data_IF_582948158318
#
_entry.id   IF_582948158318
#
_cell.length_a   1.000
_cell.length_b   1.000
_cell.length_c   1.000
_cell.angle_alpha   90.00
_cell.angle_beta   90.00
_cell.angle_gamma   90.00
#
_symmetry.space_group_name_H-M   'P 1'
#
loop_
_entity.id
_entity.type
_entity.pdbx_description
1 polymer ?
#
# COMPACT_ATOMS: atom_id res chain seq x y z
N UNK A 1 20.66 24.70 -18.78
CA UNK A 1 20.45 26.44 -18.79
C UNK A 1 19.60 27.00 -19.42
N UNK A 2 18.09 26.15 -20.40
CA UNK A 2 17.36 26.17 -21.14
C UNK A 2 15.83 25.91 -19.78
N UNK A 3 16.10 25.12 -19.08
CA UNK A 3 14.89 24.97 -18.29
C UNK A 3 14.33 26.20 -17.02
N UNK A 4 15.03 27.35 -17.19
CA UNK A 4 15.16 28.30 -16.17
C UNK A 4 14.38 29.86 -16.54
N UNK A 5 14.74 29.54 -18.06
CA UNK A 5 14.03 30.72 -18.71
C UNK A 5 12.16 30.28 -19.08
N UNK A 6 11.80 29.25 -19.05
CA UNK A 6 10.28 28.92 -19.18
C UNK A 6 9.76 28.93 -17.88
N UNK A 7 10.48 28.93 -16.77
CA UNK A 7 10.10 29.23 -15.51
C UNK A 7 9.24 30.31 -15.09
N UNK A 8 10.31 31.44 -15.67
CA UNK A 8 9.76 32.96 -15.48
C UNK A 8 8.54 33.32 -16.36
N UNK A 9 8.19 32.99 -17.43
CA UNK A 9 7.15 32.83 -18.23
C UNK A 9 6.01 32.43 -17.82
N UNK A 10 5.83 31.14 -17.54
CA UNK A 10 4.57 30.94 -17.03
C UNK A 10 3.91 31.38 -15.48
N UNK A 11 5.07 31.55 -14.17
CA UNK A 11 5.17 31.80 -13.40
C UNK A 11 4.67 33.78 -13.48
N UNK A 12 4.61 34.24 -14.54
CA UNK A 12 4.01 35.57 -14.75
C UNK A 12 2.34 35.56 -15.26
N UNK A 13 2.50 34.39 -15.87
CA UNK A 13 1.10 34.06 -16.92
C UNK A 13 0.22 33.39 -15.91
N UNK A 14 0.60 32.58 -14.89
CA UNK A 14 -0.35 32.29 -13.79
C UNK A 14 -1.08 33.49 -12.40
N UNK A 15 -0.05 34.55 -12.03
CA UNK A 15 -0.56 35.41 -11.77
C UNK A 15 -1.14 36.91 -12.25
N UNK A 16 -1.28 36.74 -13.22
CA UNK A 16 -2.54 37.59 -14.09
C UNK A 16 -3.99 36.70 -14.13
N UNK A 17 -3.63 35.55 -14.49
CA UNK A 17 -5.02 34.70 -14.35
C UNK A 17 -5.61 34.85 -12.84
N UNK A 18 -4.77 34.67 -12.00
CA UNK A 18 -6.17 34.92 -10.33
C UNK A 18 -6.17 36.39 -10.17
N UNK A 19 -6.03 37.36 -10.97
CA UNK A 19 -6.70 38.45 -10.51
C UNK A 19 -8.00 39.19 -11.54
N UNK A 20 -8.23 38.60 -12.65
CA UNK A 20 -9.16 38.46 -12.91
C UNK A 20 -10.86 37.69 -13.09
N UNK A 21 -11.14 38.11 -11.60
CA UNK A 21 -13.13 37.56 -11.75
C UNK A 21 -13.44 38.47 -12.92
N UNK A 22 -14.53 37.80 -13.16
CA UNK A 22 -15.95 38.81 -13.64
C UNK A 22 -16.66 39.00 -12.54
N UNK A 23 -17.28 39.94 -12.46
CA UNK A 23 -18.60 40.22 -11.64
C UNK A 23 -19.30 39.99 -12.51
N UNK A 24 -20.70 38.69 -11.72
CA UNK A 24 -21.89 39.08 -11.70
C UNK A 24 -22.52 38.27 -10.85
N UNK A 25 -23.34 38.67 -10.36
CA UNK A 25 -24.45 38.32 -9.38
C UNK A 25 -25.82 39.68 -9.13
N UNK A 26 -26.40 40.20 -9.50
CA UNK A 26 -27.08 41.31 -9.16
C UNK A 26 -28.40 41.20 -9.70
N UNK A 27 -29.67 41.09 -9.04
CA UNK A 27 -30.96 40.96 -9.56
C UNK A 27 -31.44 39.16 -9.35
N UNK A 28 -32.25 39.49 -8.48
CA UNK A 28 -33.84 39.37 -8.02
C UNK A 28 -34.23 39.23 -6.70
N UNK A 29 -34.66 40.51 -6.30
CA UNK A 29 -35.77 40.34 -4.90
C UNK A 29 -37.22 40.60 -5.24
N UNK A 30 -37.93 40.48 -4.17
CA UNK A 30 -39.15 40.29 -4.04
C UNK A 30 -39.97 38.66 -3.91
N UNK A 31 -40.87 38.77 -2.94
CA UNK A 31 -41.56 39.09 -2.11
C UNK A 31 -41.61 38.54 -1.05
N UNK A 32 -42.38 39.21 0.84
CA UNK A 32 -43.13 39.09 1.36
C UNK A 32 -44.13 37.93 1.22
N UNK A 33 -44.42 37.25 2.96
CA UNK A 33 -44.34 37.71 4.52
C UNK A 33 -45.47 37.25 5.08
N UNK A 34 -46.22 37.30 6.38
CA UNK A 34 -45.75 36.86 7.57
C UNK A 34 -46.50 35.76 8.44
N UNK A 35 -46.12 35.10 9.37
CA UNK A 35 -46.77 34.76 10.79
C UNK A 35 -46.34 33.98 11.84
N UNK A 36 -46.13 34.82 12.99
CA UNK A 36 -46.05 34.72 14.43
C UNK A 36 -45.84 33.70 15.00
N UNK A 37 -45.01 34.18 16.26
CA UNK A 37 -44.52 33.68 17.35
C UNK A 37 -45.35 33.27 18.64
N UNK A 38 -45.13 32.40 19.68
CA UNK A 38 -45.12 33.13 20.73
C UNK A 38 -43.74 31.91 21.69
N UNK A 39 -43.27 33.16 22.22
CA UNK A 39 -42.39 32.82 23.76
C UNK A 39 -42.86 31.87 24.67
N UNK A 40 -41.78 30.83 25.13
CA UNK A 40 -41.64 30.95 26.72
C UNK A 40 -40.17 30.03 27.11
N UNK A 41 -39.44 30.26 28.19
CA UNK A 41 -39.37 30.92 29.14
C UNK A 41 -37.22 30.88 29.38
N UNK A 42 -37.34 31.98 30.18
CA UNK A 42 -36.11 31.93 31.06
C UNK A 42 -35.68 31.38 32.19
N UNK A 43 -34.58 30.92 32.02
CA UNK A 43 -33.55 30.46 33.52
C UNK A 43 -32.32 31.17 33.43
N UNK A 44 -31.92 32.17 33.70
CA UNK A 44 -30.30 32.42 34.35
C UNK A 44 -29.92 31.16 35.03
N UNK A 45 -28.51 31.24 34.97
CA UNK A 45 -27.33 31.27 35.86
C UNK A 45 -26.10 31.57 35.38
N UNK A 46 -25.45 32.81 35.75
CA UNK A 46 -24.19 33.46 35.88
C UNK A 46 -23.23 32.54 36.51
N UNK A 47 -21.60 32.44 36.22
CA UNK A 47 -20.83 32.53 36.70
C UNK A 47 -19.38 32.60 35.81
N UNK A 48 -18.64 33.39 35.91
CA UNK A 48 -17.14 34.03 36.46
C UNK A 48 -16.31 33.80 35.44
N UNK A 49 -15.96 34.48 34.59
CA UNK A 49 -14.42 34.15 34.14
C UNK A 49 -13.86 34.46 34.62
N UNK A 50 -12.39 33.63 34.11
CA UNK A 50 -11.25 33.78 35.22
C UNK A 50 -10.16 33.87 33.95
N UNK A 51 -9.64 34.85 33.73
CA UNK A 51 -8.76 34.87 32.64
C UNK A 51 -7.29 34.05 32.98
N UNK A 52 -6.72 33.04 32.42
CA UNK A 52 -5.47 32.67 32.26
C UNK A 52 -4.50 32.63 31.25
N UNK A 53 -3.95 33.14 31.32
CA UNK A 53 -2.91 33.61 30.31
C UNK A 53 -1.79 32.71 30.06
N UNK A 54 -1.32 32.07 28.44
CA UNK A 54 -0.86 30.80 27.87
C UNK A 54 0.73 31.07 28.20
N UNK A 55 1.71 29.88 28.71
CA UNK A 55 2.57 30.00 29.35
C UNK A 55 3.79 30.52 27.89
N UNK A 56 4.77 31.12 28.05
CA UNK A 56 5.75 31.55 27.50
C UNK A 56 6.59 30.29 27.26
N UNK A 57 7.09 30.32 26.14
CA UNK A 57 7.83 29.12 25.64
C UNK A 57 9.32 29.06 26.40
N UNK A 58 10.33 27.90 26.95
CA UNK A 58 11.41 28.11 27.00
C UNK A 58 12.48 28.71 25.82
N UNK A 59 13.38 29.69 26.31
CA UNK A 59 14.66 30.15 25.30
C UNK A 59 15.07 28.46 25.14
N UNK A 60 15.61 28.01 23.77
CA UNK A 60 16.56 27.70 22.99
C UNK A 60 17.97 27.94 23.61
N UNK A 61 18.89 27.62 23.63
CA UNK A 61 20.28 27.46 23.82
C UNK A 61 20.90 28.01 22.26
N UNK A 62 21.43 29.11 22.29
CA UNK A 62 22.41 29.22 20.96
C UNK A 62 23.39 28.04 20.46
N UNK A 63 22.96 27.81 19.39
CA UNK A 63 23.69 27.20 18.55
C UNK A 63 25.49 27.55 18.43
N UNK A 64 25.99 27.26 18.91
CA UNK A 64 28.03 27.22 18.57
C UNK A 64 28.27 27.32 16.89
N UNK A 65 28.40 28.37 16.11
CA UNK A 65 28.99 28.25 15.44
C UNK A 65 30.52 27.29 15.10
N UNK A 66 30.30 26.72 14.26
CA UNK A 66 31.75 26.04 13.96
C UNK A 66 31.92 26.12 12.51
N UNK A 67 32.83 27.17 12.16
CA UNK A 67 33.72 27.39 11.08
C UNK A 67 34.55 26.90 10.32
N UNK A 68 34.45 26.26 9.12
CA UNK A 68 35.81 25.65 8.05
C UNK A 68 35.89 24.61 8.41
N UNK A 69 35.46 23.29 7.08
CA UNK A 69 36.05 21.98 6.80
C UNK A 69 37.00 22.53 5.70
N UNK A 70 38.41 22.29 5.62
CA UNK A 70 39.29 21.38 4.26
C UNK A 70 39.07 20.24 3.98
N UNK A 71 39.37 19.53 2.97
CA UNK A 71 39.05 18.14 2.34
C UNK A 71 40.37 18.03 2.04
N UNK A 72 41.64 16.87 2.19
CA UNK A 72 42.84 16.16 1.49
C UNK A 72 42.28 15.28 2.57
N UNK A 73 42.19 13.83 1.04
CA UNK A 73 42.49 12.70 1.04
C UNK A 73 41.76 11.85 2.09
N UNK A 74 40.07 12.19 1.98
CA UNK A 74 39.39 11.35 2.63
C UNK A 74 39.60 10.66 4.06
N UNK A 75 39.59 11.84 4.79
CA UNK A 75 39.86 11.31 6.21
C UNK A 75 39.45 12.45 6.85
N UNK A 76 38.84 12.72 7.89
CA UNK A 76 37.73 13.43 9.09
C UNK A 76 38.38 13.73 9.95
N UNK A 77 39.79 15.05 10.28
CA UNK A 77 39.86 14.96 11.43
C UNK A 77 39.69 16.31 12.39
N UNK A 78 39.40 15.67 13.53
CA UNK A 78 38.70 17.04 14.32
C UNK A 78 39.74 17.16 15.22
N UNK A 79 40.64 18.56 15.25
CA UNK A 79 41.99 18.41 16.34
C UNK A 79 41.29 19.87 17.39
N UNK A 80 41.09 19.04 18.90
CA UNK A 80 40.86 19.85 19.51
C UNK A 80 41.67 19.62 21.01
N UNK A 81 42.36 20.76 21.03
CA UNK A 81 43.35 20.65 22.25
C UNK A 81 42.37 20.56 23.43
N UNK A 82 43.87 19.99 24.14
CA UNK A 82 44.06 19.92 26.27
C UNK A 82 43.11 18.77 26.66
N UNK A 83 43.74 18.60 28.06
CA UNK A 83 43.68 16.89 28.71
C UNK A 83 43.01 17.15 29.75
N UNK A 84 42.30 15.43 29.43
CA UNK A 84 41.83 14.90 30.94
C UNK A 84 41.07 13.81 30.46
N UNK A 85 41.72 12.62 30.91
CA UNK A 85 41.24 11.33 30.95
C UNK A 85 40.12 11.45 31.95
N UNK A 86 38.61 10.71 31.52
CA UNK A 86 37.80 9.97 32.24
C UNK A 86 37.57 9.33 31.67
N UNK A 87 37.50 7.90 32.39
CA UNK A 87 37.21 6.69 31.90
C UNK A 87 36.00 6.55 31.48
N UNK A 88 34.87 6.69 30.40
CA UNK A 88 33.94 5.97 30.14
C UNK A 88 33.87 4.58 29.54
N UNK A 89 33.44 3.82 30.19
CA UNK A 89 33.43 2.21 29.83
C UNK A 89 32.70 2.36 28.49
N UNK A 90 32.93 2.25 27.77
CA UNK A 90 31.80 1.72 26.38
C UNK A 90 31.70 0.46 26.49
N UNK A 91 30.22 -0.19 26.84
CA UNK A 91 29.66 -0.77 26.74
C UNK A 91 30.03 -1.86 25.27
N UNK A 92 30.36 -2.76 24.96
CA UNK A 92 30.74 -3.42 23.75
C UNK A 92 29.16 -3.66 23.28
N UNK A 93 28.99 -3.29 22.04
CA UNK A 93 28.19 -3.71 21.28
C UNK A 93 28.50 -4.46 20.70
N UNK A 94 27.43 -5.82 21.45
CA UNK A 94 28.04 -7.15 21.16
C UNK A 94 27.47 -7.50 19.47
N UNK A 95 28.18 -8.12 18.65
CA UNK A 95 28.00 -8.52 17.10
C UNK A 95 26.87 -9.52 17.62
N UNK A 96 25.55 -8.58 17.26
CA UNK A 96 24.87 -9.68 16.63
C UNK A 96 24.97 -10.21 15.77
N UNK A 97 25.26 -11.62 15.19
CA UNK A 97 25.67 -12.71 14.75
C UNK A 97 24.69 -12.14 13.38
N UNK A 98 24.60 -11.59 12.33
CA UNK A 98 23.43 -11.33 11.27
C UNK A 98 23.56 -12.95 10.57
N UNK A 99 22.68 -13.89 11.71
CA UNK A 99 22.43 -15.00 10.72
C UNK A 99 21.79 -15.19 9.65
N UNK A 100 22.66 -15.39 8.49
CA UNK A 100 22.40 -15.66 7.19
C UNK A 100 21.32 -16.51 7.38
N UNK A 101 20.27 -15.98 6.91
CA UNK A 101 18.95 -16.62 6.66
C UNK A 101 19.33 -18.21 5.51
N UNK A 102 19.31 -19.12 6.30
CA UNK A 102 19.71 -20.42 5.59
C UNK A 102 18.69 -20.46 3.93
N UNK A 103 19.21 -20.58 2.96
CA UNK A 103 18.62 -21.04 1.44
C UNK A 103 17.76 -21.86 1.72
N UNK A 104 16.34 -22.25 1.38
CA UNK A 104 15.57 -23.15 2.02
C UNK A 104 15.81 -24.28 1.17
N UNK A 105 15.73 -25.33 1.48
CA UNK A 105 16.12 -27.28 0.77
C UNK A 105 15.27 -26.87 -0.24
N UNK A 106 15.15 -26.45 -1.34
CA UNK A 106 14.44 -26.71 -2.23
C UNK A 106 15.05 -26.62 -3.92
N UNK A 107 14.75 -27.73 -4.69
CA UNK A 107 15.60 -27.63 -5.59
C UNK A 107 15.47 -26.49 -6.80
N UNK A 108 16.71 -26.36 -7.34
CA UNK A 108 16.98 -24.88 -8.10
C UNK A 108 15.98 -24.98 -9.12
N UNK A 109 15.65 -25.79 -9.69
CA UNK A 109 14.82 -25.65 -10.99
C UNK A 109 13.25 -25.45 -10.90
N UNK A 110 12.78 -25.92 -9.54
CA UNK A 110 11.39 -25.60 -8.94
C UNK A 110 11.29 -24.34 -8.49
N UNK A 111 12.37 -23.66 -7.59
CA UNK A 111 12.71 -21.88 -7.63
C UNK A 111 12.26 -21.25 -9.19
N UNK A 112 12.96 -22.04 -10.28
CA UNK A 112 13.41 -21.03 -10.95
C UNK A 112 11.79 -21.11 -11.98
N UNK A 113 11.48 -22.25 -11.75
CA UNK A 113 9.39 -22.99 -12.06
C UNK A 113 8.98 -21.32 -11.79
N UNK A 114 9.18 -21.32 -10.69
CA UNK A 114 7.92 -20.56 -10.03
C UNK A 114 8.11 -19.04 -10.71
N UNK A 115 9.54 -18.84 -9.96
CA UNK A 115 10.12 -16.87 -10.51
C UNK A 115 9.77 -17.12 -12.39
N UNK A 116 9.80 -17.87 -13.06
CA UNK A 116 9.74 -17.62 -14.33
C UNK A 116 7.78 -17.35 -15.02
N UNK A 117 6.77 -17.97 -14.05
CA UNK A 117 5.80 -18.42 -14.48
C UNK A 117 5.10 -16.82 -13.85
N UNK A 118 5.53 -16.01 -13.04
CA UNK A 118 5.05 -15.10 -12.21
C UNK A 118 5.67 -14.08 -12.61
N UNK A 119 7.30 -14.45 -13.46
CA UNK A 119 8.09 -12.94 -13.67
C UNK A 119 8.61 -12.19 -12.36
N UNK A 120 8.57 -12.85 -11.19
CA UNK A 120 8.35 -12.28 -9.92
C UNK A 120 9.30 -12.93 -8.96
N UNK A 121 10.70 -12.47 -8.31
CA UNK A 121 11.17 -12.59 -7.41
C UNK A 121 10.43 -13.37 -5.76
N UNK A 122 10.76 -14.29 -5.50
CA UNK A 122 10.22 -15.05 -4.23
C UNK A 122 11.08 -14.75 -2.87
N UNK A 123 10.81 -14.35 -1.73
CA UNK A 123 11.13 -14.51 -0.33
C UNK A 123 11.69 -15.94 0.06
N UNK A 124 12.61 -15.94 0.32
CA UNK A 124 13.13 -16.94 1.24
C UNK A 124 11.83 -17.59 2.53
N UNK A 125 11.60 -16.55 3.09
CA UNK A 125 9.84 -17.22 4.16
C UNK A 125 8.85 -17.68 3.60
N UNK A 126 8.71 -17.57 1.90
CA UNK A 126 7.62 -18.32 0.90
C UNK A 126 7.80 -19.74 0.76
N UNK A 127 10.00 -20.08 0.56
CA UNK A 127 9.80 -21.70 0.33
C UNK A 127 10.01 -22.28 1.75
N UNK A 128 10.04 -21.82 2.91
CA UNK A 128 10.31 -22.16 3.71
C UNK A 128 8.89 -22.66 4.42
N UNK A 129 8.23 -21.52 4.33
CA UNK A 129 6.91 -21.80 4.96
C UNK A 129 6.15 -22.64 3.93
N UNK A 130 7.09 -23.11 2.75
CA UNK A 130 6.25 -24.67 2.23
C UNK A 130 6.87 -25.34 2.96
N UNK A 131 8.56 -25.64 3.50
CA UNK A 131 8.32 -26.79 3.85
C UNK A 131 8.15 -26.88 5.30
N UNK A 132 7.60 -26.31 6.03
CA UNK A 132 6.68 -26.12 7.45
C UNK A 132 5.22 -26.57 6.82
N UNK A 133 4.54 -26.58 6.11
CA UNK A 133 3.66 -26.99 5.72
C UNK A 133 3.43 -28.28 5.04
N UNK A 134 4.82 -28.63 4.35
CA UNK A 134 5.21 -30.49 3.86
C UNK A 134 5.47 -30.88 5.39
N UNK A 135 6.26 -30.35 6.73
CA UNK A 135 6.03 -30.76 7.91
C UNK A 135 4.83 -31.18 8.60
N UNK A 136 3.75 -30.64 8.71
CA UNK A 136 2.47 -30.50 8.48
C UNK A 136 1.93 -31.70 8.20
N UNK A 137 1.57 -31.66 6.86
CA UNK A 137 0.96 -32.94 6.47
C UNK A 137 1.50 -32.78 4.50
N UNK A 138 2.55 -33.87 4.59
CA UNK A 138 3.51 -34.24 3.23
C UNK A 138 2.58 -34.79 2.17
N UNK A 139 1.25 -35.06 2.54
CA UNK A 139 0.66 -35.62 1.16
C UNK A 139 -0.51 -34.05 0.71
N UNK A 140 -0.59 -33.35 1.52
CA UNK A 140 -1.23 -32.28 1.07
C UNK A 140 -0.83 -30.60 1.54
N UNK A 141 0.38 -30.46 1.25
CA UNK A 141 1.35 -29.65 1.86
C UNK A 141 0.27 -27.74 1.95
N UNK A 142 0.12 -28.07 0.58
CA UNK A 142 -0.97 -26.58 0.51
C UNK A 142 -2.63 -26.66 1.39
N UNK A 143 -2.50 -27.50 2.00
CA UNK A 143 -4.08 -28.04 2.62
C UNK A 143 -4.00 -28.34 3.69
N UNK A 144 -2.62 -27.98 4.28
CA UNK A 144 -2.16 -28.52 5.80
C UNK A 144 -3.05 -27.50 6.82
N UNK A 145 -3.47 -26.19 7.08
CA UNK A 145 -3.57 -25.10 7.79
C UNK A 145 -4.90 -25.35 7.48
N UNK A 146 -5.87 -25.92 6.06
CA UNK A 146 -7.28 -25.70 5.78
C UNK A 146 -8.38 -26.44 6.96
N UNK A 147 -7.91 -27.74 7.35
CA UNK A 147 -8.92 -27.95 8.81
C UNK A 147 -9.33 -27.27 9.88
N UNK A 148 -7.43 -26.94 10.34
CA UNK A 148 -7.84 -25.82 11.58
C UNK A 148 -7.78 -24.72 11.33
N UNK A 149 -7.40 -24.05 10.43
CA UNK A 149 -7.91 -22.22 10.28
C UNK A 149 -8.26 -22.12 9.41
N UNK A 150 -9.06 -23.16 8.22
CA UNK A 150 -9.87 -22.51 6.74
C UNK A 150 -9.00 -22.17 6.16
N UNK A 151 -7.54 -22.28 6.19
CA UNK A 151 -6.39 -21.02 5.11
C UNK A 151 -5.71 -22.60 3.76
N UNK A 152 -5.92 -22.15 2.92
CA UNK A 152 -5.19 -22.61 1.83
C UNK A 152 -3.98 -21.61 1.15
N UNK A 153 -2.88 -22.63 0.96
CA UNK A 153 -1.85 -21.69 0.19
C UNK A 153 -2.46 -22.22 -1.35
N UNK A 154 -2.46 -20.76 -1.91
CA UNK A 154 -2.29 -21.02 -3.29
C UNK A 154 -1.55 -20.05 -4.20
N UNK A 155 -1.75 -19.70 -5.52
CA UNK A 155 -0.98 -18.72 -6.78
C UNK A 155 0.48 -19.75 -6.61
N UNK A 156 1.20 -18.81 -6.51
CA UNK A 156 2.76 -19.51 -6.53
C UNK A 156 3.12 -20.78 -5.43
N UNK A 157 2.20 -21.16 -4.65
CA UNK A 157 2.43 -22.54 -4.36
C UNK A 157 2.02 -23.48 -5.10
N UNK A 158 0.49 -23.20 -6.08
CA UNK A 158 0.12 -24.44 -6.48
C UNK A 158 1.10 -24.93 -7.95
N UNK A 159 1.96 -23.93 -7.94
CA UNK A 159 3.45 -24.26 -8.69
C UNK A 159 4.16 -25.22 -7.86
N UNK A 160 4.19 -24.92 -6.70
CA UNK A 160 5.10 -26.19 -5.78
C UNK A 160 4.17 -26.97 -5.61
N UNK A 161 2.93 -27.01 -5.43
CA UNK A 161 2.03 -28.44 -5.70
C UNK A 161 2.07 -29.09 -6.77
N UNK A 162 2.55 -28.79 -7.91
CA UNK A 162 2.36 -29.01 -9.36
C UNK A 162 1.08 -28.99 -9.99
N UNK A 163 0.29 -28.32 -9.80
CA UNK A 163 -1.30 -28.52 -9.92
C UNK A 163 -1.56 -27.57 -11.41
N UNK A 164 -0.34 -26.52 -11.82
CA UNK A 164 -0.37 -26.01 -12.86
C UNK A 164 -0.20 -27.35 -13.89
N UNK A 165 0.61 -28.59 -14.05
CA UNK A 165 1.20 -29.50 -14.89
C UNK A 165 -0.35 -30.32 -15.11
N UNK A 166 -1.63 -30.38 -14.39
CA UNK A 166 -2.50 -30.93 -14.84
C UNK A 166 -3.38 -30.77 -15.95
N UNK A 167 -3.42 -29.42 -16.44
CA UNK A 167 -3.85 -28.86 -17.38
C UNK A 167 -3.59 -28.73 -18.60
N UNK A 168 -4.52 -29.75 -19.20
CA UNK A 168 -3.92 -30.24 -21.31
C UNK A 168 -4.22 -28.59 -21.79
N UNK A 169 -2.85 -28.41 -22.18
CA UNK A 169 -3.36 -27.48 -23.48
C UNK A 169 -4.78 -26.59 -24.15
N UNK A 170 -5.09 -25.71 -23.64
CA UNK A 170 -5.74 -25.04 -24.64
C UNK A 170 -5.72 -23.50 -25.14
N UNK A 171 -5.53 -22.73 -23.92
CA UNK A 171 -5.10 -21.30 -23.52
C UNK A 171 -3.86 -21.14 -22.78
N UNK A 172 -3.55 -20.03 -23.16
CA UNK A 172 -2.07 -19.40 -22.92
C UNK A 172 -2.47 -19.21 -20.79
N UNK A 173 -2.24 -19.79 -20.34
CA UNK A 173 -2.48 -19.62 -18.82
C UNK A 173 -1.68 -18.40 -18.22
N UNK A 174 -2.70 -17.16 -17.81
CA UNK A 174 -1.72 -16.01 -17.08
C UNK A 174 -2.09 -16.40 -15.73
N UNK A 175 -1.15 -16.53 -15.46
CA UNK A 175 -0.54 -16.41 -14.05
C UNK A 175 -0.69 -15.34 -13.57
N UNK A 176 -0.38 -14.01 -14.11
CA UNK A 176 -0.85 -12.69 -13.32
C UNK A 176 -2.45 -12.52 -12.53
N UNK A 177 -3.52 -13.40 -12.88
CA UNK A 177 -4.72 -13.65 -13.15
C UNK A 177 -5.37 -14.42 -12.06
N UNK A 178 -4.24 -15.52 -11.63
CA UNK A 178 -4.22 -16.72 -10.75
C UNK A 178 -4.27 -16.03 -9.26
N UNK A 179 -5.57 -16.28 -8.59
CA UNK A 179 -6.01 -16.06 -7.90
C UNK A 179 -5.84 -14.51 -7.45
N UNK A 180 -5.89 -13.38 -8.27
CA UNK A 180 -5.86 -12.11 -8.43
C UNK A 180 -7.26 -11.34 -8.37
N UNK A 181 -7.66 -11.13 -6.99
CA UNK A 181 -9.38 -10.86 -6.38
C UNK A 181 -9.65 -9.09 -7.40
N UNK A 182 -10.43 -9.10 -7.02
CA UNK A 182 -10.94 -7.92 -7.82
C UNK A 182 -10.21 -6.54 -7.37
N UNK A 183 -10.02 -6.38 -5.86
CA UNK A 183 -9.27 -5.26 -5.31
C UNK A 183 -7.80 -5.57 -5.26
N UNK A 184 -6.84 -6.32 -5.89
CA UNK A 184 -5.87 -6.77 -5.73
C UNK A 184 -5.14 -5.98 -6.60
N UNK A 185 -4.47 -4.60 -6.24
CA UNK A 185 -3.42 -4.17 -6.70
C UNK A 185 -2.26 -4.85 -7.82
N UNK A 186 -1.77 -4.49 -9.01
CA UNK A 186 -0.60 -5.00 -9.48
C UNK A 186 0.28 -5.73 -8.07
N UNK A 187 0.97 -4.47 -7.42
CA UNK A 187 1.40 -4.61 -6.47
C UNK A 187 1.29 -6.06 -5.36
N UNK A 188 0.50 -6.49 -5.26
CA UNK A 188 0.00 -7.50 -4.34
C UNK A 188 -0.55 -8.22 -5.46
N UNK A 189 0.25 -9.94 -4.68
CA UNK A 189 0.37 -11.39 -5.28
C UNK A 189 -0.27 -12.44 -4.19
N UNK A 190 -1.41 -12.66 -4.58
CA UNK A 190 -2.04 -13.37 -3.32
C UNK A 190 -1.34 -14.78 -2.85
N UNK A 191 -1.17 -15.18 -1.95
CA UNK A 191 -0.41 -16.69 -1.58
C UNK A 191 -1.44 -17.73 -1.06
N UNK A 192 -2.33 -16.81 0.35
CA UNK A 192 -2.89 -18.04 0.91
C UNK A 192 -4.58 -17.42 0.72
N UNK A 193 -5.19 -18.24 0.43
CA UNK A 193 -6.78 -17.93 0.86
C UNK A 193 -7.76 -18.45 1.78
N UNK A 194 -8.58 -17.86 2.67
CA UNK A 194 -9.47 -18.05 3.29
C UNK A 194 -10.74 -18.06 3.48
N UNK A 195 -11.61 -17.43 3.87
CA UNK A 195 -13.01 -17.46 3.92
C UNK A 195 -13.71 -17.31 2.49
N UNK A 196 -14.26 -18.42 2.11
CA UNK A 196 -14.82 -17.60 0.80
C UNK A 196 -15.62 -16.49 0.91
N UNK A 197 -16.63 -16.41 2.27
CA UNK A 197 -17.65 -15.66 2.00
C UNK A 197 -17.37 -14.16 2.18
N UNK A 198 -16.57 -13.83 2.63
CA UNK A 198 -15.93 -12.58 2.59
C UNK A 198 -14.41 -12.23 1.85
N UNK A 199 -14.20 -13.31 0.82
CA UNK A 199 -12.81 -13.40 0.52
C UNK A 199 -11.77 -12.93 0.94
N UNK A 200 -11.43 -13.60 1.82
CA UNK A 200 -10.32 -13.21 2.60
C UNK A 200 -8.82 -13.88 2.10
N UNK A 201 -8.12 -13.13 2.40
CA UNK A 201 -6.78 -13.73 1.24
C UNK A 201 -5.44 -12.49 1.81
N UNK A 202 -4.44 -13.07 1.86
CA UNK A 202 -3.36 -13.39 1.89
C UNK A 202 -2.14 -12.51 0.89
N UNK A 203 -1.51 -11.79 0.69
CA UNK A 203 -0.94 -11.66 -0.74
C UNK A 203 0.84 -11.04 0.13
N UNK A 204 1.72 -11.66 -1.02
CA UNK A 204 2.77 -10.17 -0.74
C UNK A 204 2.97 -8.84 -1.68
N UNK A 205 2.72 -7.82 -0.80
CA UNK A 205 2.82 -6.53 -1.52
C UNK A 205 4.18 -6.13 -2.32
N UNK A 206 4.52 -5.82 -3.17
CA UNK A 206 5.35 -5.36 -3.53
C UNK A 206 5.54 -3.79 -4.31
N UNK A 207 6.79 -2.95 -3.92
CA UNK A 207 6.52 -1.47 -4.43
C UNK A 207 7.03 -1.72 -5.77
N UNK A 208 7.63 -2.45 -6.12
CA UNK A 208 8.19 -2.33 -7.33
C UNK A 208 8.37 -4.18 -7.69
N UNK A 209 8.23 -4.35 -9.13
CA UNK A 209 8.10 -5.90 -9.58
C UNK A 209 9.96 -6.54 -9.81
N UNK A 210 10.68 -5.94 -9.64
CA UNK A 210 11.98 -6.08 -9.37
C UNK A 210 12.68 -6.04 -8.10
N UNK A 211 11.98 -6.32 -7.16
CA UNK A 211 12.33 -5.86 -5.83
C UNK A 211 11.48 -7.15 -4.66
N UNK A 212 12.01 -7.65 -3.80
CA UNK A 212 10.79 -8.48 -2.99
C UNK A 212 9.68 -8.10 -2.16
N UNK A 213 9.11 -8.56 -1.45
CA UNK A 213 7.98 -8.24 -0.79
C UNK A 213 8.59 -7.12 -0.04
N UNK A 214 7.91 -5.79 0.49
CA UNK A 214 8.22 -5.41 1.59
C UNK A 214 7.13 -5.55 2.80
N UNK A 215 5.57 -6.40 2.49
CA UNK A 215 5.20 -7.11 3.72
C UNK A 215 4.35 -8.23 2.85
N UNK A 216 3.40 -8.56 4.17
CA UNK A 216 2.13 -9.42 3.39
C UNK A 216 1.29 -8.41 3.92
N UNK A 217 0.24 -7.91 3.08
CA UNK A 217 -1.03 -7.79 3.36
C UNK A 217 -2.21 -8.70 3.08
N UNK A 218 -3.28 -8.35 4.06
CA UNK A 218 -4.68 -9.27 3.89
C UNK A 218 -5.79 -8.20 3.69
N UNK A 219 -6.68 -8.76 3.09
CA UNK A 219 -7.81 -8.31 2.35
C UNK A 219 -8.95 -9.09 2.36
N UNK A 220 -10.24 -8.11 2.48
CA UNK A 220 -11.47 -9.05 2.41
C UNK A 220 -12.33 -8.44 0.66
N UNK A 221 -11.91 -9.19 -0.22
CA UNK A 221 -11.99 -8.72 -1.60
C UNK A 221 -13.97 -8.36 -1.53
N UNK A 222 -14.57 -8.80 -0.81
CA UNK A 222 -15.85 -8.91 -1.03
C UNK A 222 -16.96 -7.41 -0.06
N UNK A 223 -15.62 -7.25 0.86
CA UNK A 223 -16.02 -6.67 2.03
C UNK A 223 -15.35 -4.78 1.64
N UNK A 224 -14.05 -4.38 1.00
CA UNK A 224 -13.70 -3.34 0.63
C UNK A 224 -12.31 -3.70 -0.15
N UNK A 225 -11.89 -2.52 -0.68
CA UNK A 225 -10.40 -2.76 -1.47
C UNK A 225 -9.29 -2.39 -0.03
N UNK A 226 -9.30 -2.06 1.50
CA UNK A 226 -8.45 -1.98 2.24
C UNK A 226 -7.35 -2.97 2.25
N UNK A 227 -5.89 -2.78 2.09
CA UNK A 227 -5.02 -4.31 2.50
C UNK A 227 -4.35 -3.53 3.86
N UNK A 228 -4.57 -4.68 4.46
CA UNK A 228 -4.74 -4.79 5.94
C UNK A 228 -2.42 -5.34 6.24
N UNK A 229 -1.65 -4.39 6.57
CA UNK A 229 -0.06 -4.90 6.46
C UNK A 229 -0.25 -5.77 7.88
N UNK A 230 0.03 -6.85 7.60
CA UNK A 230 0.07 -8.22 8.39
C UNK A 230 1.40 -8.90 8.60
N UNK A 231 2.41 -8.21 9.32
CA UNK A 231 3.81 -8.55 9.14
C UNK A 231 4.65 -8.43 7.76
N UNK A 232 5.88 -8.71 7.89
CA UNK A 232 7.07 -8.48 6.52
C UNK A 232 7.59 -10.04 6.41
N UNK A 233 7.02 -11.24 7.00
CA UNK A 233 7.02 -12.39 6.37
C UNK A 233 5.70 -13.35 6.30
N UNK A 234 5.44 -14.40 5.85
CA UNK A 234 4.38 -15.47 5.86
C UNK A 234 4.04 -16.21 6.59
N UNK A 235 5.40 -16.52 8.14
CA UNK A 235 5.16 -16.89 9.10
C UNK A 235 4.06 -16.15 10.34
N UNK A 236 4.61 -14.67 10.32
CA UNK A 236 3.98 -13.77 10.71
C UNK A 236 2.99 -13.23 10.11
N UNK A 237 2.42 -12.97 9.50
CA UNK A 237 0.60 -13.14 8.84
C UNK A 237 -0.04 -14.17 9.46
N UNK A 238 0.42 -15.49 9.26
CA UNK A 238 -0.17 -16.68 9.32
C UNK A 238 -0.26 -16.53 11.03
N UNK A 239 0.73 -16.66 11.75
CA UNK A 239 0.49 -16.41 13.48
C UNK A 239 -0.18 -15.07 13.78
N UNK A 240 -0.52 -14.27 13.29
CA UNK A 240 -1.14 -13.22 13.16
C UNK A 240 -3.01 -13.65 12.86
N UNK A 241 -2.98 -14.10 12.28
CA UNK A 241 -4.35 -14.56 12.03
C UNK A 241 -4.65 -15.71 12.97
N UNK A 242 -3.78 -16.67 13.13
CA UNK A 242 -3.94 -17.27 14.64
C UNK A 242 -4.57 -16.88 15.26
N UNK A 243 -3.76 -16.04 15.71
CA UNK A 243 -4.05 -15.32 17.54
C UNK A 243 -5.44 -14.78 17.66
N UNK A 244 -6.00 -14.10 15.90
CA UNK A 244 -6.95 -13.49 16.25
C UNK A 244 -7.96 -14.68 16.15
N UNK A 245 -7.85 -15.77 15.37
CA UNK A 245 -8.91 -17.20 15.39
C UNK A 245 -9.24 -17.55 16.65
N UNK A 246 -7.98 -18.21 17.45
CA UNK A 246 -7.86 -18.51 18.91
C UNK A 246 -8.96 -17.71 19.70
N UNK A 247 -8.85 -16.65 19.89
CA UNK A 247 -9.84 -15.51 20.19
C UNK A 247 -11.18 -15.89 20.00
N UNK A 248 -11.44 -15.67 19.03
CA UNK A 248 -12.96 -16.27 18.49
C UNK A 248 -13.56 -17.86 18.17
N UNK A 249 -12.86 -19.12 18.51
CA UNK A 249 -12.55 -20.28 18.62
C UNK A 249 -13.02 -20.10 20.47
N UNK A 250 -14.87 -20.98 20.63
CA UNK A 250 -14.99 -21.30 21.97
C UNK A 250 -14.74 -23.24 22.11
N UNK A 251 -14.15 -23.93 21.01
CA UNK A 251 -14.10 -25.38 21.90
C UNK A 251 -13.13 -25.52 21.72
N UNK A 252 -12.98 -26.38 23.15
CA UNK A 252 -11.38 -27.05 23.47
C UNK A 252 -10.58 -27.43 22.31
N UNK A 253 -10.94 -28.47 22.12
CA UNK A 253 -10.03 -29.35 20.93
C UNK A 253 -9.33 -28.47 19.79
N UNK A 254 -10.24 -27.84 18.86
CA UNK A 254 -9.94 -26.91 17.83
C UNK A 254 -8.98 -25.82 18.78
N UNK A 255 -8.95 -25.15 19.69
CA UNK A 255 -8.17 -24.40 20.89
C UNK A 255 -7.04 -25.51 21.21
N UNK A 256 -6.87 -26.45 21.44
CA UNK A 256 -5.82 -27.03 21.50
C UNK A 256 -5.08 -27.37 20.30
N UNK A 257 -5.43 -27.51 19.18
CA UNK A 257 -4.86 -27.92 17.76
C UNK A 257 -4.25 -26.22 17.52
N UNK A 258 -4.65 -25.17 17.71
CA UNK A 258 -4.29 -24.08 17.25
C UNK A 258 -3.13 -23.92 17.92
N UNK A 259 -3.08 -24.06 19.64
CA UNK A 259 -2.16 -23.86 19.88
C UNK A 259 -0.74 -24.66 19.55
N UNK A 260 -1.13 -25.88 19.50
CA UNK A 260 0.42 -26.84 18.62
C UNK A 260 0.61 -25.91 17.70
N UNK A 261 0.02 -25.92 16.88
CA UNK A 261 0.19 -25.17 15.09
C UNK A 261 0.93 -23.84 15.68
N UNK A 262 0.42 -23.04 16.83
CA UNK A 262 1.26 -21.87 16.86
C UNK A 262 3.18 -21.98 17.49
N UNK A 263 2.77 -23.13 18.53
CA UNK A 263 4.30 -23.26 18.92
C UNK A 263 5.16 -23.85 17.84
N UNK A 264 4.60 -24.61 16.99
CA UNK A 264 5.60 -25.29 15.85
C UNK A 264 5.92 -23.91 15.09
N UNK A 265 4.88 -23.13 14.72
CA UNK A 265 5.49 -21.70 13.88
C UNK A 265 6.06 -20.73 14.66
N UNK A 266 5.93 -20.74 15.75
CA UNK A 266 7.22 -19.99 16.68
C UNK A 266 8.46 -20.22 16.67
N UNK A 267 8.42 -21.43 16.82
CA UNK A 267 10.03 -22.74 16.67
C UNK A 267 10.44 -22.26 15.55
N UNK A 268 9.59 -22.44 14.51
CA UNK A 268 10.53 -22.41 13.27
C UNK A 268 10.65 -20.96 12.79
N UNK A 269 9.81 -19.92 13.01
CA UNK A 269 10.26 -18.51 12.78
C UNK A 269 11.79 -18.16 13.51
N UNK A 270 11.59 -18.62 14.66
CA UNK A 270 12.99 -18.31 15.88
C UNK A 270 14.00 -19.15 15.27
N UNK A 271 13.82 -20.31 14.66
CA UNK A 271 15.24 -21.02 14.28
C UNK A 271 15.57 -20.19 12.49
N UNK A 272 14.63 -20.17 12.02
CA UNK A 272 14.73 -18.95 10.90
C UNK A 272 15.22 -17.51 10.81
N UNK A 273 14.91 -17.17 12.08
CA UNK A 273 15.39 -15.83 12.49
C UNK A 273 14.39 -14.57 11.76
N UNK A 274 12.88 -15.37 11.33
CA UNK A 274 12.01 -14.63 10.67
C UNK A 274 11.21 -13.91 12.05
N UNK A 275 10.86 -12.71 11.67
CA UNK A 275 10.20 -11.49 12.90
C UNK A 275 8.64 -12.10 13.02
N UNK A 276 7.98 -11.98 14.18
CA UNK A 276 6.89 -12.34 14.26
C UNK A 276 5.82 -11.18 14.72
N UNK A 277 6.38 -10.04 14.24
CA UNK A 277 5.76 -8.82 14.58
C UNK A 277 4.76 -8.21 13.66
N UNK A 278 3.59 -7.71 13.91
CA UNK A 278 2.80 -6.71 12.97
C UNK A 278 3.40 -5.76 12.20
N UNK A 279 4.30 -5.38 12.78
CA UNK A 279 4.88 -3.85 11.93
C UNK A 279 6.33 -4.05 12.39
N UNK A 280 7.37 -4.57 11.68
CA UNK A 280 8.43 -4.54 11.98
C UNK A 280 9.40 -3.41 11.59
N UNK A 281 10.49 -2.99 12.00
CA UNK A 281 11.70 -1.89 11.86
C UNK A 281 11.65 -1.26 9.72
N UNK A 282 11.58 -2.76 9.20
CA UNK A 282 11.61 -2.87 7.75
C UNK A 282 10.37 -1.76 7.10
N UNK A 283 9.07 -2.26 7.67
CA UNK A 283 7.52 -2.00 7.08
C UNK A 283 7.52 -0.28 7.89
N UNK A 284 8.20 0.12 8.84
CA UNK A 284 8.26 1.51 9.25
C UNK A 284 9.12 2.51 9.05
N UNK A 285 10.13 1.76 7.95
CA UNK A 285 10.78 2.33 7.32
C UNK A 285 10.69 2.67 5.95
N UNK A 286 9.75 1.76 5.46
CA UNK A 286 9.40 1.69 4.12
C UNK A 286 7.65 2.64 4.02
N UNK A 287 7.23 2.87 5.47
CA UNK A 287 6.02 3.72 5.61
C UNK A 287 6.94 5.44 5.45
N UNK A 288 8.43 5.80 6.21
CA UNK A 288 8.93 7.40 5.94
C UNK A 288 9.01 7.54 4.59
N UNK A 289 9.13 6.16 3.43
CA UNK A 289 8.83 6.57 1.90
C UNK A 289 7.93 7.05 1.32
N UNK A 290 6.81 6.54 1.58
CA UNK A 290 5.20 6.60 1.29
C UNK A 290 4.66 7.59 1.16
N UNK A 291 4.31 8.01 -0.10
CA UNK A 291 4.10 9.73 -0.58
C UNK A 291 2.90 9.77 -0.62
N UNK A 292 1.87 8.96 -0.56
CA UNK A 292 0.44 8.69 -0.35
C UNK A 292 -0.02 7.39 -0.41
N UNK A 293 -1.16 7.66 0.51
CA UNK A 293 -1.90 6.18 1.33
C UNK A 293 -2.80 5.12 -0.25
N UNK A 294 -3.56 6.32 -1.14
CA UNK A 294 -4.62 5.77 -1.80
C UNK A 294 -5.39 5.41 -1.23
N UNK A 295 -6.75 4.93 -1.55
CA UNK A 295 -8.15 4.13 -1.37
C UNK A 295 -7.47 2.91 -0.35
N UNK A 296 -6.90 2.21 -0.77
CA UNK A 296 -6.00 0.77 -0.44
C UNK A 296 -5.62 1.04 0.95
N UNK A 297 -5.05 1.91 1.16
CA UNK A 297 -4.11 2.48 2.54
C UNK A 297 -3.02 1.66 2.24
N UNK A 298 -2.14 0.78 1.79
CA UNK A 298 -1.24 -0.28 1.71
C UNK A 298 -0.69 1.03 1.71
N UNK A 299 -0.45 2.57 0.81
CA UNK A 299 0.90 3.51 0.66
C UNK A 299 1.19 2.66 -0.34
N UNK A 300 1.68 4.17 -1.15
CA UNK A 300 2.32 4.54 -3.24
C UNK A 300 3.98 4.46 -2.26
N UNK A 301 4.79 3.59 -3.13
CA UNK A 301 6.53 4.43 -3.16
C UNK A 301 6.58 4.83 -4.59
N UNK A 302 7.46 6.24 -4.56
CA UNK A 302 7.47 6.13 -6.06
C UNK A 302 9.43 7.16 -5.92
N UNK A 303 10.18 7.22 -7.13
CA UNK A 303 10.92 7.80 -6.83
C UNK A 303 11.30 9.19 -6.12
N UNK A 304 11.46 9.61 -5.48
CA UNK A 304 11.47 11.26 -5.37
C UNK A 304 12.76 11.81 -5.38
N UNK A 305 13.17 12.78 -5.65
CA UNK A 305 14.68 13.08 -6.16
C UNK A 305 14.86 14.29 -5.01
N UNK A 306 16.03 15.22 -4.88
CA UNK A 306 16.64 16.23 -4.26
C UNK A 306 15.84 17.28 -3.95
N UNK A 307 14.80 17.67 -5.44
CA UNK A 307 13.87 18.62 -5.64
C UNK A 307 12.37 18.23 -5.35
N UNK A 308 12.31 17.35 -4.94
CA UNK A 308 10.48 16.66 -4.50
C UNK A 308 10.19 16.55 -5.89
N UNK A 309 11.08 15.97 -7.41
CA UNK A 309 10.41 15.98 -8.17
C UNK A 309 10.49 14.23 -8.30
N UNK A 310 9.26 13.48 -8.60
CA UNK A 310 8.34 12.30 -8.69
C UNK A 310 7.17 11.99 -8.27
N UNK A 311 6.60 13.21 -7.37
CA UNK A 311 4.94 12.93 -6.93
C UNK A 311 4.43 14.41 -6.76
N UNK A 312 3.69 14.56 -6.93
CA UNK A 312 2.91 15.99 -6.96
C UNK A 312 1.49 15.62 -6.25
N UNK A 313 0.23 15.97 -4.96
CA UNK A 313 -0.72 15.69 -4.93
C UNK A 313 -1.87 15.80 -6.19
N UNK A 314 -3.17 14.64 -5.71
CA UNK A 314 -4.37 15.21 -6.74
C UNK A 314 -4.93 16.79 -5.92
N UNK A 315 -5.64 17.37 -7.11
CA UNK A 315 -6.62 18.90 -6.52
C UNK A 315 -7.16 18.27 -5.54
N UNK A 316 -7.87 16.83 -5.25
CA UNK A 316 -8.74 17.10 -4.49
C UNK A 316 -8.56 15.91 -3.28
N UNK A 317 -9.10 16.11 -2.11
CA UNK A 317 -8.59 15.19 -1.06
C UNK A 317 -9.33 14.00 -1.47
N UNK A 318 -8.89 12.52 -0.88
CA UNK A 318 -9.70 11.80 -0.69
C UNK A 318 -10.73 11.30 -0.69
N UNK A 319 -11.68 12.01 0.48
CA UNK A 319 -13.16 12.01 0.44
C UNK A 319 -13.81 13.23 -0.46
N UNK A 320 -13.21 14.23 -1.10
CA UNK A 320 -13.50 14.52 -2.00
C UNK A 320 -14.08 13.85 -3.23
N UNK A 321 -12.92 13.17 -3.81
CA UNK A 321 -12.69 11.74 -4.93
C UNK A 321 -13.58 10.55 -4.99
N UNK A 322 -13.78 10.33 -3.59
CA UNK A 322 -14.86 9.01 -3.57
C UNK A 322 -16.22 9.77 -3.60
N UNK A 323 -16.71 11.33 -3.40
CA UNK A 323 -17.59 11.81 -3.54
C UNK A 323 -18.04 11.84 -5.12
N UNK A 324 -16.78 12.30 -5.64
CA UNK A 324 -17.09 12.62 -7.27
C UNK A 324 -17.10 11.28 -7.87
N UNK A 325 -16.32 10.40 -7.67
CA UNK A 325 -17.11 8.59 -7.62
C UNK A 325 -18.16 8.24 -8.04
N UNK A 326 -19.05 8.59 -6.27
CA UNK A 326 -19.92 8.37 -6.24
C UNK A 326 -20.88 8.97 -7.09
N UNK A 327 -21.16 10.24 -7.29
CA UNK A 327 -21.92 10.81 -8.00
C UNK A 327 -22.10 10.89 -9.41
N UNK A 328 -20.62 9.99 -10.18
CA UNK A 328 -20.60 9.55 -11.32
C UNK A 328 -21.46 8.01 -11.87
N UNK A 329 -21.15 7.66 -10.50
CA UNK A 329 -21.41 5.87 -10.48
C UNK A 329 -23.30 5.55 -10.10
N UNK A 330 -23.94 6.85 -9.65
CA UNK A 330 -24.91 6.96 -8.93
C UNK A 330 -25.62 7.45 -10.13
N UNK A 331 -25.48 8.18 -11.34
CA UNK A 331 -25.73 9.41 -12.22
C UNK A 331 -26.98 8.42 -12.53
N UNK A 332 -28.37 8.76 -13.43
CA UNK A 332 -29.38 8.60 -13.27
C UNK A 332 -28.77 8.70 -15.18
N UNK A 333 -28.14 8.75 -15.55
CA UNK A 333 -28.43 8.55 -17.30
C UNK A 333 -27.20 8.95 -17.64
N UNK A 334 -26.64 8.24 -18.64
CA UNK A 334 -25.65 8.65 -19.70
C UNK A 334 -24.74 10.30 -20.01
N UNK A 335 -26.14 10.77 -20.08
CA UNK A 335 -25.64 12.71 -20.34
C UNK A 335 -24.77 12.85 -18.73
N UNK A 336 -25.86 12.58 -18.19
CA UNK A 336 -25.92 13.19 -16.70
C UNK A 336 -24.12 12.36 -16.06
N UNK A 337 -23.81 11.28 -16.54
CA UNK A 337 -22.78 10.69 -15.83
C UNK A 337 -21.60 11.52 -16.66
N UNK A 338 -21.75 11.85 -18.26
CA UNK A 338 -20.83 12.06 -18.72
C UNK A 338 -20.55 14.20 -18.19
N UNK A 339 -21.21 14.26 -17.85
CA UNK A 339 -21.29 15.70 -17.44
C UNK A 339 -20.46 15.54 -15.80
N UNK A 340 -20.59 14.77 -15.10
CA UNK A 340 -20.40 14.29 -13.50
C UNK A 340 -18.52 13.64 -13.55
N UNK A 341 -18.37 13.35 -14.78
CA UNK A 341 -16.67 13.06 -15.45
C UNK A 341 -16.25 14.10 -15.57
N UNK A 342 -16.49 15.24 -15.78
CA UNK A 342 -15.82 16.48 -16.22
C UNK A 342 -14.53 16.84 -14.82
N UNK A 343 -15.16 16.30 -13.54
CA UNK A 343 -13.34 16.63 -12.15
C UNK A 343 -12.75 15.61 -12.52
N UNK A 344 -12.90 14.32 -13.20
CA UNK A 344 -12.12 13.26 -13.36
C UNK A 344 -11.29 14.00 -14.73
N UNK A 345 -12.03 14.28 -15.92
CA UNK A 345 -11.35 14.80 -16.98
C UNK A 345 -10.18 15.78 -16.92
N UNK A 346 -10.19 17.38 -16.06
CA UNK A 346 -9.32 17.85 -15.41
C UNK A 346 -8.43 17.14 -14.86
N UNK A 347 -8.53 16.29 -13.79
CA UNK A 347 -7.38 15.46 -12.85
C UNK A 347 -6.60 15.11 -14.07
N UNK A 348 -7.25 14.31 -14.91
CA UNK A 348 -6.66 13.51 -16.50
C UNK A 348 -5.67 14.61 -16.97
N UNK A 349 -6.06 15.54 -17.44
CA UNK A 349 -4.91 16.63 -17.45
C UNK A 349 -4.18 17.38 -16.91
N UNK A 350 -4.36 17.29 -15.61
CA UNK A 350 -2.99 17.70 -14.40
C UNK A 350 -2.43 16.81 -14.41
N UNK A 351 -2.63 14.86 -14.52
CA UNK A 351 -1.89 14.26 -14.23
C UNK A 351 -0.90 14.34 -16.20
N UNK A 352 -1.43 14.99 -16.77
CA UNK A 352 -0.32 14.91 -18.06
C UNK A 352 0.64 15.87 -18.07
N UNK A 353 0.35 17.38 -17.58
CA UNK A 353 1.38 17.59 -17.10
C UNK A 353 2.38 17.27 -15.79
N UNK A 354 1.47 16.54 -14.90
CA UNK A 354 2.62 15.67 -13.91
C UNK A 354 3.53 14.91 -14.74
N UNK A 355 3.28 14.21 -15.57
CA UNK A 355 3.86 13.28 -16.49
C UNK A 355 5.09 14.11 -17.04
N UNK A 356 4.39 15.08 -18.06
CA UNK A 356 5.72 15.97 -19.01
C UNK A 356 6.71 16.85 -17.86
N UNK A 357 6.48 16.84 -16.23
CA UNK A 357 7.29 17.79 -15.67
C UNK A 357 8.09 16.23 -14.51
N UNK A 358 8.07 14.76 -14.89
CA UNK A 358 7.98 13.47 -14.49
C UNK A 358 7.71 13.64 -12.61
N UNK A 359 6.06 13.95 -12.51
CA UNK A 359 6.26 13.45 -11.37
C UNK A 359 4.62 12.15 -11.40
N UNK A 360 5.40 11.37 -12.02
CA UNK A 360 4.73 10.01 -12.59
C UNK A 360 3.67 9.53 -11.46
N UNK A 361 3.97 9.91 -9.91
CA UNK A 361 3.60 8.87 -9.06
C UNK A 361 1.65 9.91 -9.11
N UNK A 362 1.36 10.85 -9.00
CA UNK A 362 0.23 11.55 -9.43
C UNK A 362 -0.94 10.81 -10.31
N UNK A 363 -0.11 10.15 -11.55
CA UNK A 363 -1.05 9.43 -12.14
C UNK A 363 -1.45 8.09 -11.62
N UNK A 364 -0.29 7.58 -11.23
CA UNK A 364 -0.31 5.92 -10.24
C UNK A 364 -1.42 6.43 -9.05
N UNK A 365 -1.45 7.50 -8.17
CA UNK A 365 -2.09 7.50 -7.14
C UNK A 365 -3.83 7.71 -7.98
N UNK A 366 -4.31 8.24 -8.93
CA UNK A 366 -5.38 8.55 -9.51
C UNK A 366 -6.31 7.50 -10.07
N UNK A 367 -5.21 6.71 -10.92
CA UNK A 367 -5.61 5.11 -11.57
C UNK A 367 -5.84 4.45 -10.48
N UNK A 368 -4.90 4.46 -9.32
CA UNK A 368 -5.26 3.33 -8.23
C UNK A 368 -6.47 3.57 -6.94
N UNK A 369 -6.60 4.91 -7.32
CA UNK A 369 -8.01 5.47 -5.90
C UNK A 369 -9.18 4.83 -7.17
N UNK A 370 -9.24 5.23 -8.56
CA UNK A 370 -10.58 4.70 -9.15
C UNK A 370 -10.62 3.60 -9.25
N UNK A 371 -9.19 2.48 -9.72
CA UNK A 371 -9.03 0.98 -9.29
C UNK A 371 -10.06 0.49 -8.22
N UNK A 372 -9.84 1.14 -7.24
CA UNK A 372 -9.88 0.92 -5.75
C UNK A 372 -11.89 1.07 -5.22
N UNK A 373 -11.73 1.81 -6.24
CA UNK A 373 -13.77 2.32 -6.11
C UNK A 373 -13.86 1.42 -6.73
N UNK A 374 -13.25 0.40 -7.67
CA UNK A 374 -14.25 -0.70 -8.40
C UNK A 374 -15.45 -0.60 -9.17
N UNK A 375 -15.77 0.28 -9.20
CA UNK A 375 -16.72 0.95 -10.69
C UNK A 375 -16.28 0.34 -12.62
N UNK A 376 -17.28 -0.38 -12.61
CA UNK A 376 -16.82 -0.45 -13.91
C UNK A 376 -17.01 0.90 -15.15
N UNK A 377 -17.65 1.70 -14.77
CA UNK A 377 -17.20 3.16 -15.28
C UNK A 377 -15.59 3.55 -15.62
N UNK A 378 -15.00 3.23 -14.36
CA UNK A 378 -13.37 3.89 -14.26
C UNK A 378 -12.72 2.90 -15.11
N UNK A 379 -12.87 1.87 -15.88
CA UNK A 379 -12.32 1.09 -16.10
C UNK A 379 -11.43 1.14 -17.66
N UNK A 380 -11.56 2.70 -18.02
CA UNK A 380 -11.33 2.80 -19.08
C UNK A 380 -10.26 3.74 -18.53
N UNK A 381 -10.55 4.59 -18.23
CA UNK A 381 -9.82 5.97 -17.23
C UNK A 381 -8.68 5.10 -16.47
N UNK A 382 -8.62 4.17 -15.52
CA UNK A 382 -7.76 3.29 -15.11
C UNK A 382 -6.90 2.58 -15.75
N UNK A 383 -7.13 2.06 -16.79
CA UNK A 383 -6.38 1.66 -18.16
C UNK A 383 -5.91 2.69 -19.22
N UNK A 384 -6.03 4.56 -18.76
CA UNK A 384 -5.12 4.77 -19.31
C UNK A 384 -4.47 5.59 -18.69
N UNK A 385 -3.98 5.62 -17.45
CA UNK A 385 -3.67 6.20 -16.22
C UNK A 385 -2.58 5.02 -15.76
N UNK A 386 -2.76 3.77 -15.15
CA UNK A 386 -2.00 2.89 -14.39
C UNK A 386 -0.98 2.20 -15.88
N UNK A 387 -1.23 1.88 -16.70
CA UNK A 387 0.06 1.23 -17.57
C UNK A 387 1.09 2.44 -17.87
N UNK A 388 0.43 4.05 -18.05
CA UNK A 388 1.21 4.56 -18.89
C UNK A 388 2.38 5.23 -17.41
N UNK A 389 1.42 5.22 -16.07
CA UNK A 389 2.04 4.84 -14.86
C UNK A 389 3.31 4.47 -14.48
N UNK A 390 2.86 2.64 -14.50
CA UNK A 390 3.59 2.05 -14.59
C UNK A 390 4.99 1.94 -15.35
N UNK A 391 4.92 1.99 -16.65
CA UNK A 391 5.89 2.15 -17.99
C UNK A 391 6.80 3.65 -17.74
N UNK A 392 6.11 4.65 -17.24
CA UNK A 392 6.95 5.55 -16.82
C UNK A 392 8.10 5.60 -15.76
N UNK A 393 7.76 4.65 -14.84
CA UNK A 393 8.23 4.34 -13.46
C UNK A 393 8.71 3.18 -13.49
N UNK A 394 9.45 2.50 -14.95
CA UNK A 394 10.23 1.29 -15.15
C UNK A 394 9.39 -0.10 -14.60
N UNK A 395 7.80 0.12 -14.35
CA UNK A 395 7.76 -1.24 -13.85
C UNK A 395 6.20 -1.70 -14.32
N UNK A 396 7.22 -2.43 -15.86
CA UNK A 396 6.55 -2.65 -16.96
C UNK A 396 5.68 -4.44 -16.43
N UNK A 397 5.83 -4.53 -15.91
CA UNK A 397 4.89 -6.03 -15.80
C UNK A 397 3.98 -5.60 -14.72
N UNK A 398 4.17 -5.02 -13.78
CA UNK A 398 2.59 -4.24 -13.53
C UNK A 398 1.68 -3.39 -14.25
N UNK A 399 2.26 -2.82 -15.48
CA UNK A 399 1.05 -2.06 -16.30
C UNK A 399 1.10 -3.52 -17.32
N UNK A 400 1.31 -4.86 -17.56
CA UNK A 400 0.59 -6.00 -18.25
C UNK A 400 0.11 -6.58 -17.04
N UNK A 401 0.20 -6.36 -15.48
CA UNK A 401 -0.70 -7.34 -14.71
C UNK A 401 -1.97 -6.59 -15.10
N UNK A 402 -1.71 -4.72 -14.79
CA UNK A 402 -3.17 -4.24 -14.70
C UNK A 402 -4.00 -4.08 -15.94
N UNK A 403 -3.45 -3.73 -17.04
CA UNK A 403 -4.42 -4.54 -18.25
C UNK A 403 -4.89 -5.51 -18.39
N UNK A 404 -4.24 -7.08 -18.54
CA UNK A 404 -4.84 -8.12 -18.44
C UNK A 404 -6.20 -8.33 -16.95
N UNK A 405 -5.80 -7.69 -16.11
CA UNK A 405 -6.67 -7.69 -15.11
C UNK A 405 -7.66 -6.98 -15.15
N UNK A 406 -7.74 -5.67 -15.70
CA UNK A 406 -9.01 -4.91 -16.30
C UNK A 406 -9.84 -5.22 -17.51
N UNK A 407 -9.04 -6.17 -18.21
CA UNK A 407 -9.85 -6.93 -19.06
C UNK A 407 -10.51 -7.96 -18.63
N UNK A 408 -10.46 -8.76 -17.61
CA UNK A 408 -11.21 -9.52 -17.26
C UNK A 408 -11.18 -9.87 -15.75
N UNK A 409 -11.59 -8.69 -15.27
CA UNK A 409 -11.71 -8.19 -13.94
C UNK A 409 -13.17 -9.04 -13.44
N UNK A 410 -12.99 -10.23 -13.09
CA UNK A 410 -13.82 -11.25 -12.35
C UNK A 410 -13.96 -11.17 -10.60
N UNK A 411 -15.47 -11.13 -10.39
CA UNK A 411 -15.40 -11.34 -8.81
C UNK A 411 -15.50 -12.85 -8.25
N UNK A 412 -15.68 -13.71 -9.28
CA UNK A 412 -16.00 -15.24 -9.36
C UNK A 412 -14.70 -16.32 -9.56
N UNK A 413 -14.25 -15.89 -10.61
CA UNK A 413 -13.01 -17.06 -11.16
C UNK A 413 -11.94 -16.23 -11.10
N UNK A 414 -11.40 -16.44 -9.98
CA UNK A 414 -10.20 -15.81 -9.74
C UNK A 414 -8.86 -17.04 -9.19
N UNK A 415 -9.51 -18.49 -9.65
CA UNK A 415 -8.71 -19.36 -9.93
C UNK A 415 -8.35 -20.28 -11.13
N UNK A 416 -6.91 -19.39 -11.98
CA UNK A 416 -7.29 -19.98 -13.38
C UNK A 416 -6.83 -21.39 -13.74
N UNK A 417 -6.64 -21.99 -12.53
CA UNK A 417 -6.50 -23.53 -12.51
C UNK A 417 -7.38 -24.35 -12.20
N UNK A 418 -8.76 -24.07 -11.33
CA UNK A 418 -9.73 -24.69 -11.80
C UNK A 418 -10.16 -25.27 -13.11
N UNK A 419 -10.73 -26.55 -13.23
CA UNK A 419 -11.46 -27.53 -14.14
C UNK A 419 -13.10 -26.49 -14.76
#
# INVERSE_FOLDING_TARGET
MHCSALRRHARLFFQDLRQRRPLCAALLDASRFPSRLPRRDVISRSQSAVHTSPPTPPLLPSRPHCDVCSVREGHVFCISGDSTLRHLQCEKLVDVKKSKSCEADMPSDLRKEVESHYRLPLPEDFYHFWRFCEGLDPEQPADSLSASLGLRLVGPYDILAGKHKIKKKSASLNFNLHWRFYYDPPEFQTIIIGDSKTQFHMGYFRDSPDELPVFVGTNEAKKNCIIVQSGDNVFAAVKLFLMKKLKEVTDKKKSSLLKTIDEKLTEAARELGFSLEQRTVRMKQRDKKVVTKTFHGAGLVVPVDKNDVGYRELPETDASLRRICGTIVEAPSDADRLQAFAPVQEMMTYVQFANDECDYGMGLELGLDLFCHGSHYFHKVAGQLLPLAYNLLKRNLFAEIIEAHLANRSQEDVDQLAA
#
